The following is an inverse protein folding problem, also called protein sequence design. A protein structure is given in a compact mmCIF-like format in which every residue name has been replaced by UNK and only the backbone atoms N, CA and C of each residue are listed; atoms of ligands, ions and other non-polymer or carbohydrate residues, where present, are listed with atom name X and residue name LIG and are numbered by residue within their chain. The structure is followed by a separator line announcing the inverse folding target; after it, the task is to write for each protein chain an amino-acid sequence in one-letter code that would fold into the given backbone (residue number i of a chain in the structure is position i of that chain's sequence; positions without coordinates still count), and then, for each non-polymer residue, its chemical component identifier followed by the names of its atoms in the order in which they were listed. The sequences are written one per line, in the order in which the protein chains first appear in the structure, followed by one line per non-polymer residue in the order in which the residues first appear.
data_IF_090519083886
#
_entry.id   IF_090519083886
#
_cell.length_a   1.000
_cell.length_b   1.000
_cell.length_c   1.000
_cell.angle_alpha   90.00
_cell.angle_beta   90.00
_cell.angle_gamma   90.00
#
_symmetry.space_group_name_H-M   'P 1'
#
loop_
_entity.id
_entity.type
_entity.pdbx_description
1 polymer ?
#
# COMPACT_ATOMS: atom_id res chain seq x y z
N UNK A 1 24.54 -4.23 32.04
CA UNK A 1 22.80 -3.19 31.94
C UNK A 1 22.41 -2.59 31.14
N UNK A 2 21.30 -2.66 30.59
CA UNK A 2 21.07 -1.50 29.17
C UNK A 2 20.34 -0.47 30.05
N UNK A 3 21.43 0.91 29.13
CA UNK A 3 20.50 1.83 29.69
C UNK A 3 19.44 2.44 29.66
N UNK A 4 17.78 1.90 30.43
CA UNK A 4 16.73 2.42 30.20
C UNK A 4 16.13 3.74 29.53
N UNK A 5 17.45 4.37 28.68
CA UNK A 5 16.90 5.57 27.79
C UNK A 5 16.73 5.25 26.72
N UNK A 6 16.96 4.00 26.42
CA UNK A 6 16.79 3.48 24.68
C UNK A 6 15.66 2.72 24.74
N UNK A 7 14.57 2.50 25.73
CA UNK A 7 14.01 1.17 25.26
C UNK A 7 12.24 1.89 25.02
N UNK A 8 12.21 3.42 25.27
CA UNK A 8 10.99 3.84 25.08
C UNK A 8 10.88 4.26 23.51
N UNK A 9 12.03 4.72 23.05
CA UNK A 9 12.13 5.20 21.77
C UNK A 9 12.11 3.83 21.19
N UNK A 10 12.84 2.66 21.01
CA UNK A 10 13.04 1.36 20.70
C UNK A 10 11.22 0.95 20.36
N UNK A 11 10.42 0.82 21.43
CA UNK A 11 8.91 0.24 21.98
C UNK A 11 8.53 1.39 20.42
N UNK A 12 8.21 3.06 20.72
CA UNK A 12 7.78 3.76 19.23
C UNK A 12 8.28 3.51 18.14
N UNK A 13 9.70 2.57 18.26
CA UNK A 13 10.20 2.40 16.26
C UNK A 13 9.43 1.36 16.17
N UNK A 14 9.39 0.16 16.88
CA UNK A 14 8.57 -1.11 16.67
C UNK A 14 7.07 -1.02 16.36
N UNK A 15 6.35 -0.65 17.32
CA UNK A 15 4.91 0.04 17.11
C UNK A 15 4.56 0.87 15.73
N UNK A 16 5.57 1.48 15.59
CA UNK A 16 5.17 2.44 14.49
C UNK A 16 5.99 1.73 13.04
N UNK A 17 6.60 0.71 12.77
CA UNK A 17 6.47 -0.33 11.79
C UNK A 17 6.02 -1.02 11.74
N UNK A 18 5.46 -2.06 12.98
CA UNK A 18 4.55 -2.62 12.79
C UNK A 18 3.34 -1.96 12.43
N UNK A 19 2.73 -0.93 12.87
CA UNK A 19 1.68 -0.10 12.01
C UNK A 19 1.29 0.33 10.85
N UNK A 20 2.59 0.73 10.57
CA UNK A 20 3.25 1.00 9.32
C UNK A 20 2.55 0.26 8.00
N UNK A 21 2.95 -1.04 8.44
CA UNK A 21 2.09 -2.47 8.21
C UNK A 21 3.04 -2.98 6.79
N UNK A 22 4.12 -2.46 6.24
CA UNK A 22 4.74 -2.72 4.54
C UNK A 22 6.39 -3.84 4.88
N UNK A 23 6.13 -4.04 6.29
CA UNK A 23 7.43 -4.92 6.51
C UNK A 23 7.64 -6.16 7.44
N UNK A 24 7.84 -6.81 7.10
CA UNK A 24 7.92 -8.44 7.54
C UNK A 24 8.56 -8.34 9.26
N UNK A 25 8.26 -9.59 9.58
CA UNK A 25 9.09 -9.65 11.31
C UNK A 25 10.10 -9.62 11.24
N UNK A 26 10.68 -9.99 10.40
CA UNK A 26 12.41 -9.56 10.25
C UNK A 26 12.90 -8.31 10.24
N UNK A 27 12.70 -7.93 8.77
CA UNK A 27 12.81 -6.85 8.50
C UNK A 27 12.70 -5.75 10.05
N UNK A 28 11.19 -5.68 10.30
CA UNK A 28 11.22 -4.69 11.55
C UNK A 28 12.41 -4.90 13.18
N UNK A 29 12.67 -6.38 13.24
CA UNK A 29 13.49 -6.58 14.27
C UNK A 29 15.00 -5.73 14.00
N UNK A 30 15.44 -6.08 12.50
CA UNK A 30 16.28 -5.33 11.54
C UNK A 30 16.29 -4.04 11.71
N UNK A 31 15.16 -3.46 11.34
CA UNK A 31 15.08 -1.82 11.28
C UNK A 31 15.26 -1.09 12.59
N UNK A 32 14.54 -2.35 13.55
CA UNK A 32 14.59 -1.33 14.78
C UNK A 32 16.09 -1.51 15.72
N UNK A 33 16.88 -2.65 15.76
CA UNK A 33 18.13 -2.89 15.59
C UNK A 33 19.32 -1.72 15.54
N UNK A 34 19.15 -0.98 14.19
CA UNK A 34 19.60 0.21 13.41
C UNK A 34 19.31 0.90 14.12
N UNK A 35 18.02 1.28 15.57
CA UNK A 35 18.25 2.62 15.38
C UNK A 35 19.19 2.86 16.76
N UNK A 36 19.73 1.95 17.25
CA UNK A 36 20.49 1.98 18.74
C UNK A 36 21.88 1.60 18.52
N UNK A 37 22.77 1.78 17.44
CA UNK A 37 24.24 1.28 16.67
C UNK A 37 24.39 0.42 17.09
N UNK A 38 23.21 -1.14 16.54
CA UNK A 38 23.27 -2.25 16.13
C UNK A 38 23.33 -2.68 17.54
N UNK A 39 22.24 -3.05 18.87
CA UNK A 39 21.92 -3.61 19.84
C UNK A 39 21.79 -4.78 19.69
N UNK A 40 22.17 -6.06 20.06
CA UNK A 40 21.99 -7.81 19.71
C UNK A 40 20.68 -7.89 19.47
N UNK A 41 20.24 -8.91 18.86
CA UNK A 41 18.96 -8.89 18.05
C UNK A 41 18.04 -9.32 19.17
N UNK A 42 18.32 -9.84 20.52
CA UNK A 42 17.99 -10.45 21.31
C UNK A 42 17.25 -9.81 22.61
N UNK A 43 18.24 -8.37 22.29
CA UNK A 43 16.76 -7.12 22.98
C UNK A 43 15.71 -6.51 22.57
N UNK A 44 15.96 -6.90 20.82
CA UNK A 44 15.20 -6.10 19.96
C UNK A 44 14.15 -6.89 19.63
N UNK A 45 13.98 -8.09 19.59
CA UNK A 45 13.20 -9.16 19.02
C UNK A 45 11.61 -9.47 20.21
N UNK A 46 11.79 -9.00 21.46
CA UNK A 46 10.71 -9.42 22.60
C UNK A 46 9.99 -8.30 22.54
N UNK A 47 10.48 -6.71 21.54
CA UNK A 47 9.61 -5.77 21.95
C UNK A 47 9.13 -6.02 20.83
N UNK A 48 9.70 -6.27 19.77
CA UNK A 48 8.63 -6.31 18.14
C UNK A 48 7.64 -7.48 18.31
N UNK A 49 7.75 -8.72 18.81
CA UNK A 49 6.75 -9.34 19.71
C UNK A 49 5.91 -9.25 20.02
N UNK A 50 6.43 -8.05 20.83
CA UNK A 50 4.74 -7.11 21.80
C UNK A 50 4.03 -6.64 20.85
N UNK A 51 5.04 -6.01 19.62
CA UNK A 51 4.28 -4.87 19.32
C UNK A 51 3.48 -5.70 17.77
N UNK A 52 3.78 -7.13 17.39
CA UNK A 52 3.03 -7.65 16.56
C UNK A 52 2.13 -8.55 17.18
N UNK A 53 2.02 -9.14 18.15
CA UNK A 53 0.92 -9.53 18.88
C UNK A 53 0.10 -8.41 19.34
N UNK A 54 0.03 -7.02 19.53
CA UNK A 54 -1.04 -5.92 19.99
C UNK A 54 -1.17 -5.76 18.73
N UNK A 55 -0.48 -5.43 17.30
CA UNK A 55 -1.30 -5.19 16.30
C UNK A 55 -2.29 -6.17 15.36
N UNK A 56 -1.83 -7.31 15.66
CA UNK A 56 -2.89 -8.05 15.31
C UNK A 56 -3.54 -8.62 16.17
N UNK A 57 -3.63 -8.80 17.55
CA UNK A 57 -4.91 -8.81 18.48
C UNK A 57 -6.31 -7.76 17.70
N UNK A 58 -5.49 -6.53 17.77
CA UNK A 58 -6.66 -5.07 17.69
C UNK A 58 -6.98 -5.37 16.50
N UNK A 59 -6.21 -5.76 15.04
CA UNK A 59 -7.00 -6.31 13.82
C UNK A 59 -7.58 -7.39 13.90
N UNK A 60 -8.41 -7.95 14.81
CA UNK A 60 -9.62 -9.41 14.57
C UNK A 60 -10.16 -7.85 14.51
N UNK A 61 -10.34 -7.10 16.00
CA UNK A 61 -11.71 -6.00 15.94
C UNK A 61 -11.98 -5.09 15.00
N UNK A 62 -11.38 -4.95 14.15
CA UNK A 62 -11.46 -3.93 12.96
C UNK A 62 -12.50 -4.10 11.73
N UNK A 63 -13.31 -3.24 11.07
CA UNK A 63 -14.22 -3.64 10.43
C UNK A 63 -14.03 -3.81 8.96
N UNK A 64 -14.91 -4.46 8.25
CA UNK A 64 -14.32 -5.02 7.12
C UNK A 64 -13.32 -3.99 5.80
N UNK A 65 -14.20 -2.14 6.10
CA UNK A 65 -13.59 -1.33 5.17
C UNK A 65 -12.55 -0.61 6.18
N UNK A 66 -11.43 -0.27 6.24
CA UNK A 66 -10.66 1.18 6.57
C UNK A 66 -10.64 2.03 5.83
N UNK A 67 -9.83 2.98 6.54
CA UNK A 67 -9.96 4.32 6.22
C UNK A 67 -8.98 4.17 5.31
N UNK A 68 -7.24 2.96 5.20
CA UNK A 68 -6.72 3.03 4.50
C UNK A 68 -6.98 2.50 3.12
N UNK A 69 -7.87 1.65 3.41
CA UNK A 69 -8.72 0.76 1.76
C UNK A 69 -9.08 1.89 1.11
N UNK A 70 -9.96 2.72 1.30
CA UNK A 70 -10.28 3.39 0.70
C UNK A 70 -9.05 4.64 0.77
N UNK A 71 -8.34 5.28 0.98
CA UNK A 71 -7.09 5.89 0.92
C UNK A 71 -6.26 5.24 -0.63
N UNK A 72 -5.76 3.97 -0.41
CA UNK A 72 -5.09 3.05 -1.41
C UNK A 72 -5.91 3.09 -2.69
N UNK A 73 -7.63 2.99 -2.89
CA UNK A 73 -7.95 3.03 -3.81
C UNK A 73 -7.97 4.06 -4.39
N UNK A 74 -8.62 5.59 -3.79
CA UNK A 74 -8.13 6.55 -3.86
C UNK A 74 -6.52 7.01 -5.01
N UNK A 75 -5.39 6.16 -4.19
CA UNK A 75 -4.61 6.31 -4.93
C UNK A 75 -4.25 5.91 -6.45
N UNK A 76 -4.78 4.26 -6.30
CA UNK A 76 -4.94 3.56 -7.76
C UNK A 76 -5.54 4.61 -8.63
N UNK A 77 -6.63 4.82 -8.26
CA UNK A 77 -7.46 6.00 -8.99
C UNK A 77 -6.63 7.07 -9.64
N UNK A 78 -5.83 7.47 -8.74
CA UNK A 78 -5.05 8.76 -9.19
C UNK A 78 -3.62 8.64 -10.21
N UNK A 79 -3.11 7.39 -10.18
CA UNK A 79 -2.31 6.82 -10.71
C UNK A 79 -2.66 6.42 -12.14
N UNK A 80 -3.91 5.92 -12.16
CA UNK A 80 -4.48 5.84 -13.59
C UNK A 80 -5.01 7.21 -14.37
N UNK A 81 -5.10 8.05 -13.52
CA UNK A 81 -5.12 9.39 -14.11
C UNK A 81 -3.84 10.31 -14.25
N UNK A 82 -2.73 9.44 -14.19
CA UNK A 82 -1.72 10.10 -14.54
C UNK A 82 -1.11 10.70 -13.36
N UNK A 83 -1.57 10.72 -12.36
CA UNK A 83 -1.32 11.05 -10.77
C UNK A 83 0.00 10.20 -10.08
N UNK A 84 1.30 10.63 -10.08
CA UNK A 84 1.88 9.28 -9.16
C UNK A 84 1.41 9.63 -7.77
N UNK A 85 0.97 8.79 -6.87
CA UNK A 85 0.77 8.42 -5.58
C UNK A 85 1.54 7.68 -4.95
N UNK A 86 2.00 8.11 -3.82
CA UNK A 86 2.95 7.01 -3.17
C UNK A 86 2.74 7.35 -1.27
N UNK A 87 2.98 6.28 -0.93
CA UNK A 87 3.06 6.30 0.79
C UNK A 87 4.15 6.09 1.48
N UNK A 88 4.96 6.61 2.35
CA UNK A 88 6.16 6.47 3.12
C UNK A 88 7.01 6.74 2.09
N UNK A 89 6.98 7.35 1.30
CA UNK A 89 7.84 8.07 -0.04
C UNK A 89 9.15 8.92 0.79
N UNK A 90 10.65 8.54 0.65
CA UNK A 90 11.05 9.39 1.23
C UNK A 90 11.42 9.51 2.80
N UNK A 91 12.61 10.20 3.22
CA UNK A 91 13.17 10.59 4.43
C UNK A 91 12.76 12.19 5.03
N UNK A 92 12.63 12.76 3.72
CA UNK A 92 12.05 14.21 3.70
C UNK A 92 11.84 14.78 2.45
N UNK A 93 10.79 16.08 2.86
CA UNK A 93 10.30 16.64 1.42
C UNK A 93 11.04 16.85 0.24
N UNK A 94 12.44 17.36 0.20
CA UNK A 94 13.35 17.64 -0.38
C UNK A 94 13.59 16.55 -1.22
N UNK A 95 13.53 15.20 -0.77
CA UNK A 95 14.81 13.87 -1.65
C UNK A 95 13.23 13.50 -2.13
N UNK A 96 11.95 13.97 -1.78
CA UNK A 96 10.85 12.97 -2.54
C UNK A 96 10.35 13.49 -3.92
N UNK A 97 10.34 15.25 -3.93
CA UNK A 97 10.23 14.56 -5.56
C UNK A 97 11.55 14.64 -6.35
N UNK A 98 12.57 13.93 -6.08
CA UNK A 98 13.41 13.58 -7.41
C UNK A 98 13.39 12.43 -7.50
N UNK A 99 12.91 11.40 -6.73
CA UNK A 99 13.00 10.01 -6.44
C UNK A 99 11.45 9.33 -7.00
N UNK A 100 10.50 10.44 -6.78
CA UNK A 100 9.01 10.12 -7.25
C UNK A 100 9.34 10.34 -9.58
N UNK A 101 10.39 11.72 -9.22
CA UNK A 101 10.50 11.67 -10.50
C UNK A 101 11.42 10.67 -11.47
N UNK A 102 12.47 9.81 -10.81
CA UNK A 102 12.69 8.85 -11.03
C UNK A 102 12.13 7.26 -11.12
N UNK A 103 11.17 7.23 -10.50
CA UNK A 103 9.70 6.18 -10.94
C UNK A 103 9.48 6.08 -11.95
N UNK A 104 9.02 7.27 -12.63
CA UNK A 104 8.29 7.45 -14.08
C UNK A 104 9.41 7.00 -14.67
N UNK A 105 8.40 5.39 -15.55
CA UNK A 105 9.64 5.16 -16.95
C UNK A 105 9.55 6.28 -17.95
N UNK A 106 10.61 6.04 -18.38
CA UNK A 106 11.23 7.17 -19.65
C UNK A 106 10.21 6.95 -20.39
N UNK A 107 9.56 7.79 -21.38
CA UNK A 107 8.28 8.09 -22.20
C UNK A 107 7.15 7.46 -21.64
N UNK A 108 7.30 7.71 -20.52
CA UNK A 108 5.58 8.12 -19.72
C UNK A 108 5.43 9.58 -18.97
N UNK A 109 4.96 10.49 -19.70
CA UNK A 109 4.29 11.55 -19.06
C UNK A 109 3.49 11.49 -17.95
N UNK A 110 3.53 12.25 -16.69
CA UNK A 110 3.10 12.08 -15.66
C UNK A 110 2.77 13.19 -15.23
N UNK A 111 1.58 14.03 -15.02
CA UNK A 111 0.84 14.96 -15.03
C UNK A 111 0.99 15.62 -13.51
N UNK A 112 1.00 14.71 -12.44
CA UNK A 112 2.02 15.62 -11.09
C UNK A 112 1.91 13.97 -10.14
N UNK A 113 2.18 14.46 -8.68
CA UNK A 113 1.98 13.97 -7.91
C UNK A 113 1.43 13.76 -6.54
N UNK A 114 1.25 13.03 -6.07
CA UNK A 114 1.08 12.97 -4.41
C UNK A 114 1.69 12.34 -3.68
N UNK A 115 2.12 12.72 -2.30
CA UNK A 115 3.26 11.63 -1.46
C UNK A 115 2.95 12.46 -0.04
N UNK A 116 3.09 11.09 0.92
CA UNK A 116 3.17 11.29 2.37
C UNK A 116 4.95 10.47 2.50
N UNK A 117 5.20 11.90 3.54
CA UNK A 117 7.11 11.24 3.50
C UNK A 117 7.12 10.60 5.52
N UNK A 118 7.88 9.97 5.78
CA UNK A 118 8.15 8.98 6.48
C UNK A 118 7.55 9.89 7.83
N UNK A 119 8.07 11.02 8.08
CA UNK A 119 7.03 11.99 8.95
C UNK A 119 5.73 11.82 9.58
N UNK A 120 5.37 12.24 7.96
CA UNK A 120 3.26 11.89 7.63
C UNK A 120 3.02 10.76 8.02
N UNK A 121 3.92 9.95 7.75
CA UNK A 121 3.17 8.25 8.37
C UNK A 121 3.37 7.91 9.94
N UNK A 122 4.50 8.88 10.40
CA UNK A 122 4.63 8.90 12.23
C UNK A 122 3.90 9.48 12.76
N UNK A 123 3.15 10.60 12.18
CA UNK A 123 1.98 11.46 12.86
C UNK A 123 0.94 10.47 12.69
N UNK A 124 0.70 9.95 11.15
CA UNK A 124 -0.59 8.92 10.65
C UNK A 124 -0.90 8.15 11.60
N UNK A 125 0.42 7.03 11.97
CA UNK A 125 0.13 5.87 12.78
C UNK A 125 0.03 5.87 14.21
N UNK A 126 0.32 7.24 14.70
CA UNK A 126 0.40 7.77 16.13
C UNK A 126 -1.21 8.60 16.11
N UNK A 127 -1.78 8.32 15.34
CA UNK A 127 -2.98 8.92 15.14
C UNK A 127 -3.53 10.67 15.37
N UNK A 128 -2.41 11.08 14.18
CA UNK A 128 -2.23 12.81 14.02
C UNK A 128 -3.36 13.00 12.59
N UNK A 129 -3.64 11.79 12.24
CA UNK A 129 -3.97 11.94 10.28
C UNK A 129 -3.16 12.45 9.50
N UNK A 130 -3.73 11.78 8.08
CA UNK A 130 -1.83 12.09 7.26
C UNK A 130 -2.08 13.23 6.10
N UNK A 131 -0.81 13.75 6.20
CA UNK A 131 -0.67 14.73 5.47
C UNK A 131 0.00 14.56 3.99
N UNK A 132 -0.59 15.32 3.03
CA UNK A 132 0.11 14.76 1.70
C UNK A 132 0.69 16.01 1.04
N UNK A 133 1.38 15.91 0.59
CA UNK A 133 2.45 17.10 -0.34
C UNK A 133 2.12 16.76 -1.85
N UNK A 134 1.61 17.46 -3.01
CA UNK A 134 1.24 17.21 -3.98
C UNK A 134 1.96 18.24 -4.83
N UNK A 135 1.92 18.26 -6.29
CA UNK A 135 2.80 19.00 -7.41
C UNK A 135 2.59 18.53 -8.87
N UNK A 136 3.39 19.22 -9.43
CA UNK A 136 3.53 18.81 -10.93
C UNK A 136 4.97 18.46 -11.14
N UNK A 137 5.00 17.61 -12.26
CA UNK A 137 6.27 16.82 -12.65
C UNK A 137 7.45 18.17 -13.38
N UNK A 138 8.07 19.13 -13.65
CA UNK A 138 9.13 19.66 -13.93
C UNK A 138 9.97 20.43 -13.74
N UNK A 139 10.84 21.12 -14.63
CA UNK A 139 12.30 21.93 -13.60
C UNK A 139 11.57 22.85 -13.53
N UNK A 140 12.14 23.60 -12.11
CA UNK A 140 11.81 24.59 -11.74
C UNK A 140 10.57 25.27 -11.13
N UNK A 141 10.43 26.67 -11.26
CA UNK A 141 8.89 26.28 -9.96
C UNK A 141 7.85 26.03 -10.11
N UNK A 142 7.36 25.83 -9.33
CA UNK A 142 5.71 25.09 -9.62
C UNK A 142 4.66 26.21 -10.03
N UNK A 143 3.88 26.31 -11.29
CA UNK A 143 3.07 27.11 -12.08
C UNK A 143 1.56 27.32 -10.91
N UNK A 144 1.42 27.53 -10.00
CA UNK A 144 0.14 27.87 -9.02
C UNK A 144 -0.82 27.12 -9.61
N UNK A 145 -1.50 27.64 -10.34
CA UNK A 145 -2.64 26.90 -11.36
C UNK A 145 -2.64 25.78 -11.69
N UNK A 146 -1.48 25.04 -12.02
CA UNK A 146 -1.03 23.91 -12.18
C UNK A 146 -1.26 22.89 -11.33
N UNK A 147 -0.57 23.44 -10.09
CA UNK A 147 -0.04 22.48 -8.71
C UNK A 147 -1.67 23.14 -8.05
N UNK A 148 -2.58 23.89 -7.97
CA UNK A 148 -3.75 23.71 -7.85
C UNK A 148 -4.75 22.99 -8.17
N UNK A 149 -4.57 22.83 -9.54
CA UNK A 149 -5.39 21.92 -10.77
C UNK A 149 -4.90 20.49 -9.67
N UNK A 150 -3.49 19.96 -9.69
CA UNK A 150 -3.22 18.52 -9.27
C UNK A 150 -4.01 18.53 -7.45
N UNK A 151 -3.63 19.34 -6.91
CA UNK A 151 -4.47 19.55 -5.58
C UNK A 151 -5.70 18.97 -5.43
N UNK A 152 -6.55 19.75 -6.37
CA UNK A 152 -7.82 19.43 -7.19
C UNK A 152 -8.39 18.09 -7.07
N UNK A 153 -7.73 17.74 -7.89
CA UNK A 153 -7.97 16.01 -8.42
C UNK A 153 -7.14 15.03 -7.00
N UNK A 154 -6.67 15.62 -6.43
CA UNK A 154 -6.26 14.45 -5.28
C UNK A 154 -6.96 14.57 -4.42
N UNK A 155 -7.64 15.81 -3.61
CA UNK A 155 -8.81 16.34 -3.18
C UNK A 155 -10.66 14.92 -3.15
N UNK A 156 -10.48 15.48 -4.80
CA UNK A 156 -11.98 14.76 -5.13
C UNK A 156 -11.34 13.63 -5.10
N UNK A 157 -10.35 13.11 -5.40
CA UNK A 157 -10.97 11.42 -5.52
C UNK A 157 -10.35 10.71 -4.31
N UNK A 158 -9.79 11.47 -3.45
CA UNK A 158 -9.94 11.65 -1.88
C UNK A 158 -11.47 11.10 -1.22
N UNK A 159 -12.18 12.63 -1.42
CA UNK A 159 -13.26 12.68 -1.37
C UNK A 159 -14.27 11.59 -2.15
N UNK A 160 -14.13 11.39 -3.25
CA UNK A 160 -15.31 9.79 -4.26
C UNK A 160 -14.68 9.08 -2.94
N UNK A 161 -13.94 8.67 -2.72
CA UNK A 161 -13.91 6.98 -1.89
C UNK A 161 -14.00 7.13 -0.37
N UNK A 162 -15.00 8.52 0.14
CA UNK A 162 -15.18 8.77 1.46
C UNK A 162 -14.73 9.05 2.65
N UNK A 163 -13.27 9.58 1.92
CA UNK A 163 -12.13 10.34 2.74
C UNK A 163 -12.97 12.19 3.37
N UNK A 164 -12.52 12.40 4.54
CA UNK A 164 -12.59 13.62 4.97
C UNK A 164 -11.58 14.43 3.92
N UNK A 165 -11.50 15.66 3.42
CA UNK A 165 -10.39 16.44 3.01
C UNK A 165 -10.20 17.44 3.72
N UNK A 166 -9.11 18.14 4.25
CA UNK A 166 -8.95 19.44 4.45
C UNK A 166 -7.90 20.56 3.59
N UNK A 167 -8.58 20.91 2.71
CA UNK A 167 -7.96 21.44 1.75
C UNK A 167 -8.83 22.68 0.68
N UNK A 168 -8.57 23.59 1.04
CA UNK A 168 -9.14 24.92 0.51
C UNK A 168 -8.80 25.72 -0.88
N UNK A 169 -8.20 24.94 -1.51
CA UNK A 169 -7.34 25.10 -3.07
C UNK A 169 -6.17 26.08 -3.24
N UNK A 170 -5.90 26.37 -1.87
CA UNK A 170 -4.26 27.04 -1.68
C UNK A 170 -2.93 25.79 -2.30
N UNK A 171 -2.24 26.37 -3.31
CA UNK A 171 -1.06 25.20 -4.11
C UNK A 171 0.33 25.19 -2.99
N UNK A 172 -0.02 26.10 -1.99
CA UNK A 172 1.04 26.59 -0.92
C UNK A 172 0.98 25.33 0.28
N UNK A 173 -0.60 25.19 0.50
CA UNK A 173 -0.88 24.18 1.42
C UNK A 173 -0.71 22.56 0.98
N UNK A 174 -0.34 22.26 2.14
CA UNK A 174 -0.59 20.61 2.28
C UNK A 174 -2.12 19.95 2.21
N UNK A 175 -2.60 19.00 1.85
CA UNK A 175 -3.65 18.08 1.67
C UNK A 175 -4.16 17.44 3.09
N UNK A 176 -5.16 17.78 4.22
CA UNK A 176 -5.26 17.25 5.31
C UNK A 176 -6.41 16.21 5.01
N UNK A 177 -5.76 15.06 5.78
CA UNK A 177 -6.84 13.85 5.78
C UNK A 177 -6.63 13.03 7.29
N UNK A 178 -8.18 13.78 7.55
CA UNK A 178 -7.87 13.17 8.93
C UNK A 178 -8.55 11.45 9.10
N UNK A 179 -7.97 10.74 9.00
CA UNK A 179 -8.05 9.32 8.72
C UNK A 179 -7.25 8.67 10.07
N UNK A 180 -8.08 7.60 10.20
CA UNK A 180 -7.35 6.23 11.44
C UNK A 180 -6.41 5.06 10.59
N UNK A 181 -5.29 5.08 10.83
CA UNK A 181 -4.56 5.09 10.09
C UNK A 181 -4.70 3.49 10.79
N UNK A 182 -4.56 2.49 9.68
CA UNK A 182 -4.60 0.64 10.39
C UNK A 182 -4.39 0.24 9.16
N UNK A 183 -3.09 -0.85 9.13
CA UNK A 183 -3.26 -1.63 8.20
C UNK A 183 -2.96 -3.28 8.44
N UNK A 184 -4.06 -4.07 7.73
CA UNK A 184 -4.24 -5.31 7.79
C UNK A 184 -2.89 -5.96 7.40
N UNK A 185 -2.70 -6.56 8.06
CA UNK A 185 -1.02 -7.59 8.16
C UNK A 185 -1.83 -8.93 7.48
N UNK A 186 -1.46 -9.76 6.17
CA UNK A 186 -1.41 -11.16 5.70
C UNK A 186 -0.44 -12.07 5.76
N UNK A 187 -0.31 -12.92 5.50
CA UNK A 187 0.77 -14.31 5.00
C UNK A 187 1.64 -13.46 5.96
N UNK A 188 3.06 -13.52 5.01
CA UNK A 188 4.21 -13.01 5.67
C UNK A 188 4.57 -11.82 6.30
N UNK A 189 2.97 -10.86 6.18
CA UNK A 189 3.68 -9.74 6.58
C UNK A 189 2.56 -9.54 8.29
N UNK A 190 2.03 -11.07 8.08
CA UNK A 190 1.65 -11.83 9.91
C UNK A 190 1.93 -12.13 10.07
N UNK A 191 3.20 -12.90 9.83
CA UNK A 191 4.20 -14.05 10.50
C UNK A 191 4.95 -13.44 11.19
N UNK A 192 4.80 -14.14 12.78
CA UNK A 192 6.08 -14.03 13.56
C UNK A 192 5.92 -15.46 14.83
N UNK A 193 7.30 -15.44 15.40
CA UNK A 193 7.39 -16.48 15.79
C UNK A 193 6.13 -17.14 16.89
N UNK A 194 5.29 -16.05 17.62
CA UNK A 194 3.90 -16.67 18.09
C UNK A 194 2.82 -16.58 17.24
N UNK A 195 2.98 -16.34 15.91
CA UNK A 195 1.89 -16.60 15.57
C UNK A 195 0.76 -18.11 15.52
N UNK A 196 -0.47 -17.31 14.98
CA UNK A 196 -1.11 -19.05 15.06
C UNK A 196 -1.10 -19.43 13.58
N UNK A 197 -1.03 -20.94 13.27
CA UNK A 197 -1.32 -21.01 11.69
C UNK A 197 -1.79 -20.63 11.21
N UNK A 198 -1.75 -20.11 9.88
CA UNK A 198 -2.46 -19.57 8.56
C UNK A 198 -4.16 -20.58 8.26
N UNK A 199 -4.95 -19.93 8.45
CA UNK A 199 -6.03 -20.45 8.66
C UNK A 199 -6.16 -21.66 7.29
N UNK A 200 -6.28 -22.94 7.23
CA UNK A 200 -6.48 -23.75 5.81
C UNK A 200 -7.56 -23.97 5.60
N UNK A 201 -7.36 -23.81 3.91
CA UNK A 201 -8.80 -23.68 3.26
C UNK A 201 -9.30 -22.59 2.54
N UNK A 202 -8.37 -21.36 2.31
CA UNK A 202 -8.65 -20.31 1.93
C UNK A 202 -9.30 -20.31 0.11
N UNK A 203 -10.10 -19.33 -0.20
CA UNK A 203 -11.10 -20.03 -1.37
C UNK A 203 -10.01 -20.12 -2.48
N UNK A 204 -8.83 -19.32 -2.53
CA UNK A 204 -8.21 -19.00 -3.87
C UNK A 204 -6.64 -19.06 -3.23
N UNK A 205 -5.86 -19.16 -4.58
CA UNK A 205 -4.24 -18.77 -3.90
C UNK A 205 -3.69 -17.75 -4.90
N UNK A 206 -2.92 -16.67 -4.15
CA UNK A 206 -2.12 -15.60 -5.39
C UNK A 206 -0.44 -16.23 -5.48
N UNK A 207 -0.15 -15.29 -6.17
CA UNK A 207 1.02 -15.41 -6.51
C UNK A 207 1.36 -14.04 -7.31
N UNK A 208 2.35 -13.14 -6.73
CA UNK A 208 2.71 -11.74 -7.52
C UNK A 208 4.13 -11.43 -7.44
N UNK A 209 4.17 -10.59 -8.35
CA UNK A 209 5.37 -9.74 -8.70
C UNK A 209 5.20 -8.21 -8.50
N UNK A 210 5.54 -7.61 -7.29
CA UNK A 210 5.70 -6.17 -7.30
C UNK A 210 7.01 -5.53 -6.65
N UNK A 211 7.58 -5.20 -8.35
CA UNK A 211 8.78 -4.23 -8.43
C UNK A 211 8.75 -2.78 -8.54
N UNK A 212 9.67 -1.85 -8.08
CA UNK A 212 11.10 -1.92 -7.21
C UNK A 212 10.73 -2.31 -6.02
N UNK A 213 9.21 -2.62 -4.92
CA UNK A 213 9.22 -2.37 -4.05
C UNK A 213 9.92 -3.69 -3.13
N UNK A 214 10.01 -4.50 -4.39
CA UNK A 214 10.72 -5.83 -3.45
C UNK A 214 9.67 -7.05 -3.51
N UNK A 215 8.40 -6.80 -3.87
CA UNK A 215 7.22 -8.33 -2.92
C UNK A 215 7.29 -8.89 -4.56
N UNK A 216 8.48 -9.86 -4.67
CA UNK A 216 8.25 -10.87 -5.57
C UNK A 216 7.74 -12.10 -4.65
N UNK A 217 6.55 -13.07 -4.95
CA UNK A 217 5.80 -13.99 -4.12
C UNK A 217 5.85 -15.01 -5.45
N UNK A 218 6.55 -15.59 -5.81
CA UNK A 218 6.61 -16.55 -6.95
C UNK A 218 5.49 -18.14 -6.37
N UNK A 219 5.81 -18.28 -5.18
CA UNK A 219 5.01 -19.52 -4.49
C UNK A 219 3.71 -18.78 -4.29
N UNK A 220 2.93 -19.78 -4.70
CA UNK A 220 1.35 -19.93 -4.45
C UNK A 220 1.16 -19.92 -3.22
N UNK A 221 0.40 -18.59 -2.41
CA UNK A 221 -0.13 -18.40 -1.32
C UNK A 221 -1.31 -18.83 -1.00
N UNK A 222 -1.73 -18.93 -0.25
CA UNK A 222 -3.41 -19.24 0.31
C UNK A 222 -4.01 -18.10 0.54
N UNK A 223 -5.35 -17.32 -0.22
CA UNK A 223 -5.98 -16.14 -0.11
C UNK A 223 -7.06 -15.84 -0.09
N UNK A 224 -7.53 -15.42 1.22
CA UNK A 224 -8.65 -14.71 1.44
C UNK A 224 -9.48 -13.35 0.09
N UNK A 225 -10.63 -13.09 0.03
CA UNK A 225 -10.58 -11.94 -0.43
C UNK A 225 -9.82 -10.48 0.20
N UNK A 226 -9.94 -10.16 1.01
CA UNK A 226 -9.83 -9.18 1.72
C UNK A 226 -8.02 -9.38 1.57
N UNK A 227 -7.58 -10.78 1.46
CA UNK A 227 -5.38 -10.66 1.51
C UNK A 227 -5.60 -10.13 -0.44
N UNK A 228 -6.13 -10.90 -0.84
CA UNK A 228 -6.08 -10.66 -2.28
C UNK A 228 -6.57 -8.91 -2.79
N UNK A 229 -7.16 -8.51 -1.87
CA UNK A 229 -7.28 -6.99 -1.97
C UNK A 229 -6.47 -6.44 -1.71
N UNK A 230 -6.17 -6.60 -0.85
CA UNK A 230 -4.78 -5.82 -0.12
C UNK A 230 -3.37 -6.07 -1.05
N UNK A 231 -3.23 -6.96 -1.74
CA UNK A 231 -2.40 -6.71 -2.43
C UNK A 231 -2.41 -6.24 -3.86
N UNK A 232 -3.52 -6.40 -4.55
CA UNK A 232 -4.16 -5.59 -5.29
C UNK A 232 -3.97 -3.98 -4.96
N UNK A 233 -4.62 -3.45 -4.10
CA UNK A 233 -4.44 -2.23 -4.05
C UNK A 233 -3.21 -1.40 -3.49
N UNK A 234 -1.87 -2.35 -3.04
CA UNK A 234 -0.54 -2.13 -2.60
C UNK A 234 0.33 -2.06 -3.76
N UNK A 235 -0.05 -2.90 -4.38
CA UNK A 235 1.19 -3.16 -5.67
C UNK A 235 1.14 -1.94 -6.56
N UNK A 236 2.58 -1.61 -6.68
CA UNK A 236 3.06 -0.65 -7.13
C UNK A 236 2.68 -0.60 -8.70
N UNK A 237 1.94 0.43 -9.20
CA UNK A 237 0.95 0.47 -10.54
C UNK A 237 2.32 0.65 -12.19
N UNK A 238 3.73 -0.55 -12.02
CA UNK A 238 4.38 -0.34 -12.69
C UNK A 238 4.15 -1.54 -13.89
N UNK A 239 4.75 -1.12 -15.27
CA UNK A 239 4.41 -2.21 -16.39
C UNK A 239 4.99 -3.18 -16.00
N UNK A 240 4.45 -4.48 -15.81
CA UNK A 240 5.63 -5.75 -15.50
C UNK A 240 4.80 -6.47 -14.39
N UNK A 241 4.52 -5.30 -12.89
CA UNK A 241 3.70 -5.97 -12.30
C UNK A 241 2.51 -6.74 -12.29
N UNK A 242 2.73 -7.84 -11.56
CA UNK A 242 1.18 -8.68 -11.67
C UNK A 242 0.70 -9.67 -10.55
N UNK A 243 -0.55 -9.65 -10.27
CA UNK A 243 -0.72 -10.79 -9.45
C UNK A 243 -1.88 -12.04 -10.33
N UNK A 244 -1.28 -13.12 -9.81
CA UNK A 244 -2.07 -14.49 -10.42
C UNK A 244 -3.23 -14.86 -9.32
N UNK A 245 -4.19 -14.75 -9.60
CA UNK A 245 -5.56 -15.81 -9.05
C UNK A 245 -5.80 -16.77 -9.03
N UNK A 246 -5.75 -17.79 -8.39
CA UNK A 246 -6.23 -19.34 -9.09
C UNK A 246 -7.20 -19.99 -7.81
N UNK A 247 -8.27 -20.35 -8.58
CA UNK A 247 -9.20 -21.33 -7.75
C UNK A 247 -9.08 -22.73 -6.96
N UNK A 248 -9.25 -23.07 -6.22
CA UNK A 248 -8.98 -24.53 -5.80
C UNK A 248 -9.12 -25.72 -7.13
N UNK A 249 -10.82 -24.74 -7.44
CA UNK A 249 -10.91 -26.17 -8.59
C UNK A 249 -10.27 -25.83 -9.52
N UNK A 250 -10.94 -25.01 -10.63
CA UNK A 250 -10.18 -25.11 -12.04
C UNK A 250 -11.01 -23.55 -11.96
N UNK A 251 -10.05 -22.73 -13.06
CA UNK A 251 -9.62 -21.17 -13.14
C UNK A 251 -9.17 -20.59 -12.44
N UNK A 252 -8.81 -19.27 -13.07
CA UNK A 252 -8.19 -17.70 -12.45
C UNK A 252 -8.55 -16.66 -13.38
N UNK A 253 -7.57 -15.54 -13.02
CA UNK A 253 -7.58 -14.49 -13.24
C UNK A 253 -6.08 -13.50 -13.02
N UNK A 254 -4.96 -13.21 -14.16
CA UNK A 254 -4.20 -12.48 -14.34
C UNK A 254 -4.44 -11.01 -14.12
N UNK A 255 -4.11 -10.08 -13.00
CA UNK A 255 -3.98 -8.87 -13.37
C UNK A 255 -2.71 -8.19 -13.24
N UNK A 256 -2.14 -7.34 -14.49
CA UNK A 256 -1.52 -7.10 -14.70
C UNK A 256 -1.31 -5.50 -14.91
N UNK A 257 -0.51 -4.76 -14.43
CA UNK A 257 -0.06 -3.02 -15.03
C UNK A 257 0.57 -3.24 -16.19
N UNK A 258 0.41 -2.18 -16.69
CA UNK A 258 0.44 -1.30 -18.23
C UNK A 258 1.22 -0.40 -18.45
N UNK A 259 1.78 -0.03 -19.29
CA UNK A 259 2.38 1.46 -18.97
C UNK A 259 1.19 2.32 -18.71
N UNK A 260 1.13 3.27 -18.50
CA UNK A 260 0.30 4.52 -18.43
C UNK A 260 -0.14 4.58 -17.38
N UNK A 261 -0.41 4.31 -16.24
CA UNK A 261 -0.87 2.86 -15.76
C UNK A 261 -1.98 2.43 -16.15
N UNK A 262 -2.31 0.83 -16.91
CA UNK A 262 -3.04 0.77 -16.85
C UNK A 262 -3.28 -0.76 -16.22
N UNK A 263 -4.65 -0.90 -15.76
CA UNK A 263 -4.89 -2.25 -15.71
C UNK A 263 -5.54 -3.33 -16.42
N UNK A 264 -4.88 -4.09 -16.45
CA UNK A 264 -5.75 -5.54 -17.52
C UNK A 264 -5.89 -6.64 -16.76
N UNK A 265 -7.32 -7.30 -16.72
CA UNK A 265 -7.53 -8.34 -15.95
C UNK A 265 -7.66 -9.62 -17.27
N UNK A 266 -7.00 -10.62 -17.17
CA UNK A 266 -7.45 -11.51 -18.18
C UNK A 266 -7.70 -12.79 -17.41
N UNK A 267 -7.86 -13.84 -18.53
CA UNK A 267 -8.00 -15.15 -17.97
C UNK A 267 -6.72 -16.21 -18.56
N UNK A 268 -6.16 -16.70 -17.84
CA UNK A 268 -5.16 -17.62 -18.38
C UNK A 268 -5.24 -18.26 -19.36
N UNK A 269 -4.44 -18.71 -20.36
CA UNK A 269 -4.69 -18.91 -21.87
C UNK A 269 -5.73 -18.70 -22.53
N UNK A 270 -6.02 -17.53 -22.44
CA UNK A 270 -7.22 -16.90 -23.48
C UNK A 270 -6.69 -15.80 -24.26
N UNK A 271 -5.88 -15.94 -24.98
CA UNK A 271 -5.87 -14.64 -25.62
C UNK A 271 -6.45 -13.59 -25.94
N UNK A 272 -7.69 -13.74 -26.15
CA UNK A 272 -9.10 -12.72 -26.30
C UNK A 272 -9.31 -12.65 -25.27
N UNK A 273 -9.33 -12.54 -24.23
CA UNK A 273 -10.26 -12.37 -23.01
C UNK A 273 -9.51 -11.11 -22.29
N UNK A 274 -7.99 -10.57 -22.46
CA UNK A 274 -8.22 -9.15 -21.38
C UNK A 274 -8.33 -8.20 -21.93
N UNK A 275 -8.80 -7.53 -20.85
CA UNK A 275 -8.93 -6.16 -20.71
C UNK A 275 -9.07 -5.44 -19.67
N UNK A 276 -8.98 -3.92 -20.21
CA UNK A 276 -8.92 -3.05 -18.90
C UNK A 276 -9.50 -2.66 -17.91
N UNK A 277 -9.90 -2.61 -16.90
CA UNK A 277 -10.46 -2.44 -15.62
C UNK A 277 -10.10 -1.25 -15.02
N UNK A 278 -11.25 -1.07 -14.35
CA UNK A 278 -11.42 -0.08 -12.81
C UNK A 278 -10.79 -0.64 -11.85
N UNK A 279 -10.13 0.37 -10.54
CA UNK A 279 -10.18 -0.46 -9.37
C UNK A 279 -11.51 -1.11 -8.81
N UNK A 280 -12.63 -0.55 -9.13
CA UNK A 280 -13.76 -0.71 -8.47
C UNK A 280 -14.33 -2.11 -9.11
N UNK A 281 -14.02 -2.09 -10.23
CA UNK A 281 -14.06 -3.72 -11.15
C UNK A 281 -12.95 -4.85 -10.80
N UNK A 282 -12.12 -4.32 -10.57
CA UNK A 282 -10.71 -5.21 -10.60
C UNK A 282 -11.44 -5.27 -8.41
N UNK A 283 -11.46 -4.74 -7.99
CA UNK A 283 -12.25 -5.56 -6.51
C UNK A 283 -13.52 -6.26 -6.42
N UNK A 284 -14.23 -6.28 -7.66
CA UNK A 284 -15.55 -7.04 -7.62
C UNK A 284 -15.33 -8.05 -8.63
N UNK A 285 -14.43 -8.36 -9.71
CA UNK A 285 -13.88 -9.48 -10.27
C UNK A 285 -13.30 -10.45 -9.32
N UNK A 286 -12.29 -10.29 -8.13
CA UNK A 286 -12.19 -10.71 -7.30
C UNK A 286 -12.55 -11.14 -6.15
N UNK A 287 -13.64 -10.71 -6.18
CA UNK A 287 -14.77 -10.58 -4.89
C UNK A 287 -15.66 -11.84 -4.99
N UNK A 288 -15.91 -11.92 -6.73
CA UNK A 288 -16.59 -12.82 -7.15
C UNK A 288 -16.00 -14.05 -7.21
N UNK A 289 -15.02 -14.29 -7.59
CA UNK A 289 -13.45 -15.16 -7.69
C UNK A 289 -13.16 -15.74 -6.27
N UNK A 290 -13.59 -15.15 -5.01
CA UNK A 290 -13.14 -15.50 -4.14
C UNK A 290 -14.61 -16.10 -3.22
N UNK A 291 -15.67 -15.79 -3.61
CA UNK A 291 -16.97 -15.65 -2.64
C UNK A 291 -17.91 -16.34 -3.45
N UNK A 292 -17.67 -16.73 -5.01
CA UNK A 292 -18.69 -16.97 -5.73
C UNK A 292 -17.96 -18.25 -6.36
N UNK A 293 -16.66 -18.33 -6.05
CA UNK A 293 -15.86 -19.15 -7.07
C UNK A 293 -15.77 -19.77 -8.84
N UNK A 294 -16.28 -18.30 -9.15
CA UNK A 294 -16.26 -18.47 -10.66
C UNK A 294 -15.53 -17.26 -11.48
N UNK A 295 -14.98 -17.61 -12.33
CA UNK A 295 -14.78 -16.31 -13.14
C UNK A 295 -15.63 -15.45 -13.84
N UNK A 296 -15.58 -13.97 -13.89
CA UNK A 296 -16.65 -13.38 -13.97
C UNK A 296 -16.36 -12.22 -15.12
N UNK A 297 -14.94 -12.36 -15.56
CA UNK A 297 -14.26 -11.01 -16.39
C UNK A 297 -14.80 -11.06 -17.71
N UNK A 298 -15.90 -11.85 -18.31
CA UNK A 298 -16.50 -11.53 -19.63
C UNK A 298 -17.81 -11.71 -19.68
N UNK A 299 -18.90 -11.35 -18.10
CA UNK A 299 -20.04 -11.35 -17.95
C UNK A 299 -20.28 -10.03 -18.40
#
# INVERSE_FOLDING_TARGET
MIDNSFEGPLRDRARFLTGLGYHDFATVVRQCADVLDDPAEETVRPIVEEAFAAHLGEQESWPDELDTDRLHRAFRELDMAGIVARLDHTCCQNCGISELGAEVPKGEDRRGYVFAHRQDMEAAVSGGGLTLSYGVFGNGEQPADAQAGIGREVADALRRHGLEVGWEGDPGKRIEVPLTWRRRRFGVLADWPGAEPAPSGQPMEISYCDMPRGGVQNAWIPASFPHARDVLLTMAPYTGNYINFKLRSRGGLIAAWGPGPVLTFEIPLDEDSAREVTIAEAERLVSVLANEGRVALTD
#
